data_IF_911394247314
#
_entry.id   IF_911394247314
#
_cell.length_a   1.000
_cell.length_b   1.000
_cell.length_c   1.000
_cell.angle_alpha   90.00
_cell.angle_beta   90.00
_cell.angle_gamma   90.00
#
_symmetry.space_group_name_H-M   'P 1'
#
loop_
_entity.id
_entity.type
_entity.pdbx_description
1 polymer ?
#
# COMPACT_ATOMS: atom_id res chain seq x y z
N UNK A 1 -70.75 -29.70 -43.28
CA UNK A 1 -71.06 -28.35 -42.90
C UNK A 1 -69.85 -28.77 -41.31
N UNK A 2 -68.50 -28.28 -41.34
CA UNK A 2 -67.73 -28.57 -40.02
C UNK A 2 -67.34 -26.97 -39.51
N UNK A 3 -67.82 -27.07 -38.14
CA UNK A 3 -67.65 -26.03 -37.77
C UNK A 3 -66.35 -26.44 -36.93
N UNK A 4 -65.46 -25.30 -36.75
CA UNK A 4 -64.01 -25.74 -36.13
C UNK A 4 -64.02 -24.45 -34.97
N UNK A 5 -63.85 -25.06 -33.85
CA UNK A 5 -63.97 -24.54 -32.48
C UNK A 5 -62.10 -24.44 -32.26
N UNK A 6 -61.82 -22.98 -32.49
CA UNK A 6 -60.57 -22.54 -31.80
C UNK A 6 -60.40 -22.58 -30.09
N UNK A 7 -59.78 -22.84 -29.74
CA UNK A 7 -59.35 -22.64 -28.38
C UNK A 7 -58.03 -21.78 -28.11
N UNK A 8 -58.67 -21.08 -27.63
CA UNK A 8 -57.31 -19.95 -27.01
C UNK A 8 -57.01 -20.48 -25.87
N UNK A 9 -55.89 -20.90 -25.94
CA UNK A 9 -54.68 -21.02 -24.71
C UNK A 9 -54.55 -19.53 -24.03
N UNK A 10 -54.58 -19.01 -23.00
CA UNK A 10 -54.46 -18.14 -22.17
C UNK A 10 -52.99 -18.49 -21.39
N UNK A 11 -51.95 -17.97 -21.94
CA UNK A 11 -50.70 -18.05 -21.38
C UNK A 11 -50.34 -17.64 -20.13
N UNK A 12 -50.56 -17.56 -18.73
CA UNK A 12 -50.46 -16.62 -17.70
C UNK A 12 -48.89 -16.66 -17.22
N UNK A 13 -47.96 -15.67 -17.60
CA UNK A 13 -46.63 -15.69 -17.33
C UNK A 13 -46.46 -14.75 -15.69
N UNK A 14 -45.84 -15.61 -15.11
CA UNK A 14 -46.14 -15.30 -13.49
C UNK A 14 -44.73 -14.54 -13.42
N UNK A 15 -44.64 -13.57 -13.81
CA UNK A 15 -43.31 -12.57 -12.73
C UNK A 15 -43.03 -12.78 -11.53
N UNK A 16 -41.94 -13.70 -11.62
CA UNK A 16 -41.60 -13.85 -9.98
C UNK A 16 -40.65 -12.55 -10.15
N UNK A 17 -40.52 -11.57 -9.39
CA UNK A 17 -39.59 -10.65 -8.89
C UNK A 17 -38.77 -10.97 -7.79
N UNK A 18 -37.59 -11.99 -7.97
CA UNK A 18 -36.48 -11.80 -7.19
C UNK A 18 -35.79 -10.90 -6.30
N UNK A 19 -36.36 -10.33 -5.47
CA UNK A 19 -35.27 -9.35 -4.84
C UNK A 19 -34.19 -10.20 -4.04
N UNK A 20 -32.95 -9.43 -5.20
CA UNK A 20 -31.43 -9.63 -4.83
C UNK A 20 -31.42 -8.85 -4.07
N UNK A 21 -30.91 -9.34 -2.33
CA UNK A 21 -30.34 -8.90 -1.43
C UNK A 21 -28.84 -8.67 -1.46
N UNK A 22 -28.23 -7.21 -2.00
CA UNK A 22 -27.12 -6.83 -2.18
C UNK A 22 -26.69 -7.58 -0.74
N UNK A 23 -25.91 -8.16 -0.45
CA UNK A 23 -24.99 -8.28 0.23
C UNK A 23 -23.39 -7.71 0.44
N UNK A 24 -24.00 -6.19 1.48
CA UNK A 24 -22.87 -5.22 1.44
C UNK A 24 -21.77 -6.25 2.27
N UNK A 25 -20.58 -6.03 1.22
CA UNK A 25 -19.20 -7.34 1.54
C UNK A 25 -18.77 -6.17 2.58
N UNK A 26 -18.40 -6.05 4.11
CA UNK A 26 -18.34 -5.46 4.89
C UNK A 26 -16.60 -5.46 4.48
N UNK A 27 -15.90 -4.71 4.07
CA UNK A 27 -14.76 -4.52 3.38
C UNK A 27 -13.47 -4.81 4.60
N UNK A 28 -13.97 -4.85 6.20
CA UNK A 28 -13.27 -4.94 7.32
C UNK A 28 -12.07 -6.15 7.41
N UNK A 29 -10.59 -6.09 6.55
CA UNK A 29 -10.12 -6.94 6.42
C UNK A 29 -9.77 -7.66 8.07
N UNK A 30 -9.21 -8.22 7.96
CA UNK A 30 -8.88 -9.00 9.37
C UNK A 30 -8.36 -8.15 10.15
N UNK A 31 -8.84 -8.50 11.36
CA UNK A 31 -8.92 -7.32 12.62
C UNK A 31 -7.31 -7.98 12.86
N UNK A 32 -5.97 -6.75 12.80
CA UNK A 32 -4.86 -7.30 13.26
C UNK A 32 -5.19 -7.14 14.56
N UNK A 33 -3.88 -7.79 15.04
CA UNK A 33 -3.39 -8.10 16.35
C UNK A 33 -3.37 -6.37 17.20
N UNK A 34 -2.71 -5.46 16.59
CA UNK A 34 -2.33 -4.28 17.13
C UNK A 34 -3.80 -3.49 16.69
N UNK A 35 -5.10 -3.66 16.38
CA UNK A 35 -6.02 -2.96 15.79
C UNK A 35 -6.00 -2.20 14.95
N UNK A 36 -4.79 -1.75 14.62
CA UNK A 36 -3.96 -1.45 12.86
C UNK A 36 -4.93 -1.71 11.62
N UNK A 37 -4.91 -1.01 10.43
CA UNK A 37 -5.27 -1.83 9.30
C UNK A 37 -4.07 -2.61 9.17
N UNK A 38 -4.34 -3.69 8.23
CA UNK A 38 -3.44 -4.16 7.20
C UNK A 38 -4.03 -4.38 6.10
N UNK A 39 -3.44 -3.91 4.67
CA UNK A 39 -1.51 -3.57 4.69
C UNK A 39 -1.83 -2.28 5.70
N UNK A 40 -0.42 -2.03 5.75
CA UNK A 40 0.18 -0.71 6.04
C UNK A 40 1.28 -0.56 5.84
N UNK A 41 1.54 0.73 5.74
CA UNK A 41 2.98 1.03 5.23
C UNK A 41 3.46 1.64 6.96
N UNK A 42 4.99 1.20 7.52
CA UNK A 42 5.66 1.35 8.59
C UNK A 42 7.27 1.73 8.27
N UNK A 43 8.13 2.56 8.67
CA UNK A 43 9.18 2.33 8.66
C UNK A 43 10.35 1.70 10.00
N UNK A 44 11.29 1.16 9.50
CA UNK A 44 12.41 0.62 10.24
C UNK A 44 12.87 1.89 11.39
N UNK A 45 12.65 1.61 12.40
CA UNK A 45 13.36 2.56 13.64
C UNK A 45 14.73 2.46 13.72
N UNK A 46 15.22 1.12 13.51
CA UNK A 46 16.95 1.36 14.08
C UNK A 46 17.88 0.65 12.68
N UNK A 47 19.15 1.10 12.55
CA UNK A 47 19.83 0.49 11.87
C UNK A 47 20.16 -0.91 11.72
N UNK A 48 19.78 -1.64 12.51
CA UNK A 48 20.06 -2.81 12.37
C UNK A 48 18.64 -3.65 12.96
N UNK A 49 18.00 -4.75 11.81
CA UNK A 49 16.98 -5.06 12.23
C UNK A 49 16.81 -6.42 11.42
N UNK A 50 16.70 -7.44 12.23
CA UNK A 50 16.47 -9.18 12.17
C UNK A 50 15.17 -9.30 11.51
N UNK A 51 15.74 -9.75 10.25
CA UNK A 51 14.23 -10.17 9.34
C UNK A 51 14.29 -12.08 9.65
N UNK A 52 13.32 -12.66 10.09
CA UNK A 52 12.95 -14.35 10.21
C UNK A 52 12.43 -14.59 9.19
N UNK A 53 12.65 -16.17 9.42
CA UNK A 53 11.60 -17.01 8.48
C UNK A 53 10.01 -16.77 9.26
N UNK A 54 10.05 -16.63 10.69
CA UNK A 54 8.76 -16.65 11.33
C UNK A 54 8.90 -16.05 12.33
N UNK A 55 7.39 -16.25 12.99
CA UNK A 55 7.25 -14.90 14.29
C UNK A 55 7.60 -15.48 15.25
N UNK A 56 8.99 -15.72 15.76
CA UNK A 56 9.15 -16.55 16.47
C UNK A 56 10.35 -16.25 16.87
N UNK A 57 11.02 -16.02 18.34
CA UNK A 57 12.33 -15.60 18.32
C UNK A 57 13.47 -16.94 18.00
N UNK A 58 12.66 -18.01 17.52
CA UNK A 58 13.28 -20.03 17.90
C UNK A 58 13.54 -19.62 16.06
N UNK A 59 12.77 -19.23 15.48
CA UNK A 59 12.95 -18.89 13.72
C UNK A 59 14.35 -18.62 13.39
N UNK A 60 15.07 -18.78 12.29
CA UNK A 60 16.28 -18.51 11.91
C UNK A 60 16.11 -16.97 11.39
N UNK A 61 17.24 -16.17 11.28
CA UNK A 61 17.73 -14.72 10.84
C UNK A 61 17.69 -15.18 9.36
N UNK A 62 16.92 -14.75 8.73
CA UNK A 62 16.70 -14.81 7.06
C UNK A 62 18.00 -13.77 6.79
N UNK A 63 17.38 -12.78 6.98
CA UNK A 63 18.46 -11.45 6.46
C UNK A 63 18.85 -10.58 7.45
N UNK A 64 19.35 -9.46 7.49
CA UNK A 64 18.98 -8.08 8.34
C UNK A 64 19.05 -7.03 7.83
N UNK A 65 18.50 -6.21 7.82
CA UNK A 65 18.34 -4.42 7.30
C UNK A 65 19.43 -3.83 8.19
N UNK A 66 20.40 -3.07 7.65
CA UNK A 66 21.32 -2.27 7.74
C UNK A 66 21.18 -0.18 7.56
N UNK A 67 19.42 -0.36 7.49
CA UNK A 67 19.58 1.43 7.26
C UNK A 67 18.32 1.41 8.06
N UNK A 68 17.73 2.58 8.95
CA UNK A 68 17.24 3.12 9.81
C UNK A 68 16.34 3.97 8.46
N UNK A 69 14.60 3.75 8.93
CA UNK A 69 14.37 4.10 7.82
C UNK A 69 13.41 4.45 6.56
N UNK A 70 14.05 2.91 6.45
CA UNK A 70 13.57 2.05 5.19
C UNK A 70 12.01 2.01 5.41
N UNK A 71 11.27 2.06 4.45
CA UNK A 71 9.70 1.67 4.49
C UNK A 71 9.58 0.49 4.00
N UNK A 72 8.94 -0.47 5.18
CA UNK A 72 8.55 -1.45 4.34
C UNK A 72 6.54 -1.58 4.88
N UNK A 73 6.10 -2.65 4.17
CA UNK A 73 4.73 -3.27 4.20
C UNK A 73 4.15 -3.72 5.36
N UNK A 74 3.67 -4.16 6.04
CA UNK A 74 3.13 -4.60 7.23
C UNK A 74 2.28 -5.53 6.42
N UNK A 75 2.40 -6.75 6.24
CA UNK A 75 0.84 -7.61 5.21
C UNK A 75 0.74 -8.46 6.24
N UNK A 76 0.78 -8.92 7.64
CA UNK A 76 0.59 -9.61 8.30
C UNK A 76 0.70 -9.29 9.87
N UNK A 77 0.24 -9.43 10.44
CA UNK A 77 0.31 -9.69 12.26
C UNK A 77 0.22 -10.96 13.37
N UNK A 78 1.06 -11.15 13.94
CA UNK A 78 0.91 -12.54 14.82
C UNK A 78 1.67 -12.09 16.13
N UNK A 79 0.74 -11.54 16.91
CA UNK A 79 1.08 -11.25 18.31
C UNK A 79 2.22 -10.11 18.00
N UNK A 80 3.34 -9.89 18.50
CA UNK A 80 4.54 -8.87 18.58
C UNK A 80 5.69 -9.06 17.58
N UNK A 81 4.67 -9.75 16.88
CA UNK A 81 5.33 -10.09 14.93
C UNK A 81 4.60 -9.32 14.27
N UNK A 82 5.36 -8.74 13.05
CA UNK A 82 4.66 -8.17 11.95
C UNK A 82 5.39 -8.86 10.46
N UNK A 83 4.57 -9.56 10.01
CA UNK A 83 5.24 -10.16 8.54
C UNK A 83 5.29 -8.44 7.64
N UNK A 84 6.58 -8.44 7.36
CA UNK A 84 6.67 -7.09 6.47
C UNK A 84 7.00 -7.70 4.79
N UNK A 85 6.76 -6.85 3.81
CA UNK A 85 7.37 -6.81 2.73
C UNK A 85 8.14 -5.77 2.34
N UNK A 86 8.96 -5.83 1.51
CA UNK A 86 9.82 -4.61 1.08
C UNK A 86 9.37 -4.14 -0.17
N UNK A 87 10.48 -3.00 -0.55
CA UNK A 87 10.30 -2.83 -2.58
C UNK A 87 10.39 -3.88 -3.51
N UNK A 88 11.18 -4.52 -3.14
CA UNK A 88 11.31 -6.05 -4.20
C UNK A 88 11.09 -7.24 -3.74
N UNK A 89 9.40 -7.13 -2.53
CA UNK A 89 8.90 -8.19 -2.84
C UNK A 89 9.50 -9.03 -1.83
N UNK A 90 10.31 -8.59 -0.98
CA UNK A 90 10.91 -9.74 0.08
C UNK A 90 10.33 -9.70 1.17
N UNK A 91 9.74 -10.63 1.80
CA UNK A 91 8.88 -11.28 2.99
C UNK A 91 9.40 -11.92 3.71
N UNK A 92 9.04 -11.49 5.02
CA UNK A 92 9.81 -12.03 6.74
C UNK A 92 9.14 -11.26 7.57
N UNK A 93 9.65 -11.48 8.61
CA UNK A 93 9.06 -11.26 10.24
C UNK A 93 9.93 -10.56 11.00
N UNK A 94 9.43 -9.26 11.53
CA UNK A 94 10.18 -8.35 12.29
C UNK A 94 9.30 -8.50 13.52
N UNK A 95 10.27 -8.21 14.98
CA UNK A 95 9.58 -7.83 16.13
C UNK A 95 8.85 -6.17 16.16
N UNK A 96 7.97 -5.99 16.62
CA UNK A 96 6.91 -4.69 16.45
C UNK A 96 7.75 -3.54 16.66
N UNK A 97 8.76 -3.74 17.69
CA UNK A 97 9.68 -2.60 18.38
C UNK A 97 10.36 -2.25 17.53
N UNK A 98 11.12 -2.10 16.57
CA UNK A 98 11.60 -2.39 15.38
C UNK A 98 11.31 -1.60 14.43
N UNK A 99 10.10 -1.52 14.77
CA UNK A 99 8.93 -0.69 13.48
C UNK A 99 8.97 0.47 13.93
N UNK A 100 8.76 1.48 13.61
CA UNK A 100 7.88 3.38 13.32
C UNK A 100 6.79 3.28 12.50
N UNK A 101 6.05 3.98 13.44
CA UNK A 101 4.67 5.00 12.23
C UNK A 101 4.94 5.81 11.80
N UNK A 102 6.67 6.83 11.71
CA UNK A 102 6.83 7.08 10.77
C UNK A 102 6.84 7.04 9.27
N UNK A 103 5.87 8.15 8.56
CA UNK A 103 6.10 7.66 7.25
C UNK A 103 7.36 8.00 6.64
N UNK A 104 8.03 6.92 5.96
CA UNK A 104 9.41 7.56 4.85
C UNK A 104 8.93 6.85 3.55
N UNK A 105 9.47 7.41 2.12
CA UNK A 105 9.35 6.84 1.06
C UNK A 105 10.76 7.10 0.63
N UNK A 106 10.74 5.44 -0.50
CA UNK A 106 11.73 5.09 -1.45
C UNK A 106 12.07 5.71 -2.17
N UNK A 107 12.57 6.19 -2.94
CA UNK A 107 12.50 6.40 -4.76
C UNK A 107 12.56 5.30 -5.36
N UNK A 108 11.63 5.06 -6.57
CA UNK A 108 11.25 3.96 -7.43
C UNK A 108 11.64 4.62 -8.54
N UNK A 109 12.60 3.51 -9.70
CA UNK A 109 12.96 4.56 -10.93
C UNK A 109 12.31 3.13 -11.63
N UNK A 110 12.52 3.68 -12.86
CA UNK A 110 12.29 2.19 -13.85
C UNK A 110 13.30 2.03 -14.22
N UNK A 111 14.46 2.46 -14.70
CA UNK A 111 15.90 2.17 -14.91
C UNK A 111 16.42 2.54 -13.76
N UNK A 112 18.04 1.66 -14.05
CA UNK A 112 18.74 1.96 -12.71
C UNK A 112 19.30 3.22 -12.53
N UNK A 113 19.76 3.99 -13.69
CA UNK A 113 20.50 5.23 -13.69
C UNK A 113 19.77 6.58 -13.92
N UNK A 114 17.95 6.37 -13.96
CA UNK A 114 17.04 7.18 -13.89
C UNK A 114 17.29 8.07 -12.93
N UNK A 115 17.10 9.35 -12.74
CA UNK A 115 16.62 10.08 -11.77
C UNK A 115 15.59 11.23 -11.80
N UNK A 116 14.93 10.89 -10.41
CA UNK A 116 13.86 11.19 -10.70
C UNK A 116 13.35 12.17 -10.31
N UNK A 117 12.74 13.48 -10.74
CA UNK A 117 12.50 14.74 -10.19
C UNK A 117 11.56 15.07 -8.94
N UNK A 118 11.85 16.18 -8.33
CA UNK A 118 11.56 16.44 -7.47
C UNK A 118 11.35 18.07 -7.58
N UNK A 119 10.13 18.43 -7.42
CA UNK A 119 9.31 19.37 -7.92
C UNK A 119 8.88 20.84 -6.75
N UNK A 120 8.97 22.00 -7.14
CA UNK A 120 8.28 23.22 -6.13
C UNK A 120 7.19 22.96 -5.71
N UNK A 121 6.20 22.41 -6.94
CA UNK A 121 4.65 22.32 -6.90
C UNK A 121 4.27 21.09 -7.05
N UNK A 122 3.46 20.33 -6.67
CA UNK A 122 2.62 19.23 -7.11
C UNK A 122 2.18 19.20 -8.76
N UNK A 123 2.92 19.74 -9.71
CA UNK A 123 2.94 19.91 -11.24
C UNK A 123 4.42 19.73 -11.79
N UNK A 124 4.16 18.67 -12.61
CA UNK A 124 5.34 18.54 -13.66
C UNK A 124 5.79 19.84 -14.21
N UNK A 125 4.93 20.74 -14.60
CA UNK A 125 5.75 22.21 -15.39
C UNK A 125 5.92 23.07 -14.25
N UNK A 126 6.41 22.80 -13.23
CA UNK A 126 7.11 23.51 -12.15
C UNK A 126 8.39 23.47 -11.95
N UNK A 127 9.18 24.04 -11.13
CA UNK A 127 10.75 23.97 -11.75
C UNK A 127 10.98 22.79 -10.54
N UNK A 128 12.08 22.10 -11.25
CA UNK A 128 12.66 21.19 -10.32
C UNK A 128 13.50 20.93 -9.34
N UNK A 129 13.12 21.18 -8.13
CA UNK A 129 14.42 21.53 -7.02
C UNK A 129 15.69 20.52 -6.80
N UNK A 130 15.37 19.12 -7.30
CA UNK A 130 16.46 18.45 -7.22
C UNK A 130 16.29 17.34 -7.76
N UNK A 131 17.04 16.23 -8.26
CA UNK A 131 16.96 15.21 -8.96
C UNK A 131 17.15 13.93 -8.16
N UNK A 132 16.35 12.59 -7.59
CA UNK A 132 17.23 11.91 -7.05
C UNK A 132 17.11 10.34 -7.71
N UNK A 133 17.78 9.80 -7.22
CA UNK A 133 18.63 8.49 -7.42
C UNK A 133 17.86 7.12 -6.84
N UNK A 134 17.40 6.11 -7.66
CA UNK A 134 16.50 4.91 -7.27
C UNK A 134 17.36 4.96 -5.91
N UNK A 135 16.50 4.48 -4.67
CA UNK A 135 16.47 3.82 -3.46
C UNK A 135 16.87 5.18 -2.72
N UNK A 136 16.99 6.49 -2.95
CA UNK A 136 16.99 7.25 -2.24
C UNK A 136 15.58 7.16 -0.76
N UNK A 137 15.42 7.25 0.21
CA UNK A 137 14.65 7.86 1.55
C UNK A 137 14.72 8.84 2.07
N UNK A 138 13.22 9.37 2.01
CA UNK A 138 12.55 10.28 2.52
C UNK A 138 11.47 10.16 3.65
N UNK A 139 11.68 11.69 4.13
CA UNK A 139 10.13 11.82 5.29
C UNK A 139 8.80 12.05 3.99
N UNK A 140 8.03 11.56 4.31
CA UNK A 140 6.80 11.75 3.53
C UNK A 140 6.14 12.40 4.30
N UNK A 141 6.07 13.82 4.19
CA UNK A 141 5.20 14.74 5.15
C UNK A 141 3.91 15.45 4.81
N UNK A 142 3.52 14.84 3.38
CA UNK A 142 2.25 15.16 3.31
C UNK A 142 1.83 14.39 1.69
N UNK A 143 0.76 13.78 1.17
CA UNK A 143 0.08 13.41 0.48
C UNK A 143 -0.99 13.92 0.04
N UNK A 144 -1.60 14.71 -1.18
CA UNK A 144 -2.79 15.18 -1.49
C UNK A 144 -3.95 14.14 -1.83
N UNK A 145 -3.68 12.84 -2.18
CA UNK A 145 -4.42 12.25 -2.29
C UNK A 145 -5.18 12.22 -4.48
N UNK A 146 -3.70 13.16 -4.97
CA UNK A 146 -4.06 13.60 -6.06
C UNK A 146 -2.67 13.21 -7.12
N UNK A 147 -2.54 12.05 -6.23
CA UNK A 147 -0.89 11.49 -6.91
C UNK A 147 0.54 11.95 -6.51
N UNK A 148 0.45 12.99 -5.73
CA UNK A 148 1.69 13.85 -4.84
C UNK A 148 1.87 13.74 -3.91
N UNK A 149 3.27 13.90 -3.57
CA UNK A 149 4.26 13.90 -2.07
C UNK A 149 4.89 14.61 -1.59
N UNK A 150 4.66 15.61 -0.60
CA UNK A 150 5.78 16.29 -0.38
C UNK A 150 6.52 15.50 0.62
N UNK A 151 8.24 15.68 0.43
CA UNK A 151 8.82 14.83 0.58
C UNK A 151 10.09 15.56 1.60
N UNK A 152 10.65 15.23 2.38
CA UNK A 152 12.15 16.02 2.74
C UNK A 152 13.12 14.92 3.32
N UNK A 153 14.65 15.38 2.73
CA UNK A 153 15.27 14.61 3.04
C UNK A 153 16.55 15.28 3.25
N UNK A 154 17.88 14.91 3.18
CA UNK A 154 18.97 15.28 3.89
C UNK A 154 19.28 16.28 2.45
N UNK A 155 19.12 17.37 2.37
CA UNK A 155 20.01 18.39 1.77
C UNK A 155 19.00 18.24 0.17
N UNK A 156 17.36 18.18 0.24
CA UNK A 156 16.61 18.35 -0.64
C UNK A 156 15.06 18.39 0.31
N UNK A 157 14.23 18.75 -0.36
CA UNK A 157 12.91 18.60 -0.61
C UNK A 157 11.89 19.66 -1.50
N UNK A 158 10.82 19.16 -1.69
CA UNK A 158 9.49 19.29 -2.92
C UNK A 158 9.09 18.20 -2.98
N UNK A 159 7.94 18.64 -3.97
CA UNK A 159 6.95 17.53 -4.62
C UNK A 159 7.22 16.50 -5.39
N UNK A 160 6.94 15.70 -5.13
CA UNK A 160 7.36 13.95 -6.30
C UNK A 160 6.31 13.47 -6.41
N UNK A 161 5.90 12.40 -7.52
CA UNK A 161 4.99 12.00 -7.44
C UNK A 161 4.52 10.64 -6.78
N UNK A 162 3.70 10.13 -6.48
CA UNK A 162 2.97 8.99 -5.75
C UNK A 162 3.45 7.80 -6.04
N UNK A 163 3.49 7.69 -7.36
CA UNK A 163 4.09 6.75 -8.50
C UNK A 163 5.73 5.83 -8.61
N UNK A 164 6.34 7.20 -8.18
CA UNK A 164 7.98 7.13 -7.62
C UNK A 164 8.27 6.71 -6.45
N UNK A 165 7.65 6.67 -5.30
CA UNK A 165 7.76 6.26 -4.36
C UNK A 165 7.27 5.04 -3.78
N UNK A 166 7.81 4.16 -3.21
CA UNK A 166 7.83 3.06 -2.52
C UNK A 166 7.53 3.39 -0.96
N UNK A 167 6.66 3.08 -0.03
CA UNK A 167 6.27 3.46 1.17
C UNK A 167 4.85 4.42 1.11
N UNK A 168 4.28 4.54 0.27
CA UNK A 168 2.88 5.28 -0.08
C UNK A 168 2.10 4.57 -0.79
N UNK A 169 0.55 4.20 -0.57
CA UNK A 169 -0.53 3.64 -1.45
C UNK A 169 -1.14 4.60 -2.56
N UNK A 170 -1.14 4.29 -3.80
CA UNK A 170 -1.87 5.14 -5.17
C UNK A 170 -2.99 5.93 -4.09
N UNK A 171 -3.24 7.00 -4.60
CA UNK A 171 -4.07 8.38 -4.10
C UNK A 171 -4.01 8.62 -2.66
N UNK A 172 -3.26 7.47 -1.71
CA UNK A 172 -3.44 7.91 0.01
C UNK A 172 -3.28 9.24 -0.07
N UNK A 173 -4.05 9.37 1.16
CA UNK A 173 -3.68 10.96 1.86
C UNK A 173 -3.26 10.55 2.91
N UNK A 174 -1.55 11.40 2.96
CA UNK A 174 -0.55 11.40 3.83
C UNK A 174 -0.65 12.43 4.56
N UNK A 175 -0.99 12.73 5.96
CA UNK A 175 -1.57 14.37 6.89
C UNK A 175 0.21 14.40 8.18
#
# INVERSE_FOLDING_TARGET
>A
MMVWLRFLAVVVIVCVTGSVLAATVDSAGPKSTSGLPVPRFVSLKTDKVNVRGGPTKDNDVSWVYTRAGLPVEVTAEFENWRRIRDSDGTEGWVYHSLLSGKRTGMVIAKNPDELVPIYEKADVESAVTAKLERGVVSTVKRCGGEGWCYVNGRGFEGWIQQVRLWGVYPNEKVD
#
